data_IF_113556500855
#
_entry.id   IF_113556500855
#
_cell.length_a   1.000
_cell.length_b   1.000
_cell.length_c   1.000
_cell.angle_alpha   90.00
_cell.angle_beta   90.00
_cell.angle_gamma   90.00
#
_symmetry.space_group_name_H-M   'P 1'
#
loop_
_entity.id
_entity.type
_entity.pdbx_description
1 polymer ?
#
# COMPACT_ATOMS: atom_id res chain seq x y z
N UNK A 1 -53.87 7.00 -59.96
CA UNK A 1 -53.43 7.81 -60.71
C UNK A 1 -51.35 7.03 -60.72
N UNK A 2 -51.21 6.30 -61.01
CA UNK A 2 -50.52 6.36 -62.36
C UNK A 2 -48.66 7.02 -62.46
N UNK A 3 -48.17 6.76 -62.35
CA UNK A 3 -47.49 4.95 -63.56
C UNK A 3 -45.75 4.98 -62.07
N UNK A 4 -45.79 3.78 -62.36
CA UNK A 4 -44.75 2.57 -63.04
C UNK A 4 -43.11 3.76 -63.54
N UNK A 5 -42.39 2.74 -63.03
CA UNK A 5 -40.97 2.22 -63.76
C UNK A 5 -40.31 1.08 -62.55
N UNK A 6 -39.66 0.11 -61.77
CA UNK A 6 -40.02 -0.87 -62.29
C UNK A 6 -38.52 -1.32 -63.48
N UNK A 7 -36.93 -2.05 -62.71
CA UNK A 7 -37.07 -3.43 -63.10
C UNK A 7 -35.72 -3.12 -63.35
N UNK A 8 -35.11 -4.57 -62.73
CA UNK A 8 -34.53 -5.92 -62.31
C UNK A 8 -33.30 -6.00 -61.84
N UNK A 9 -33.31 -7.67 -61.65
CA UNK A 9 -32.00 -7.94 -61.96
C UNK A 9 -31.13 -8.39 -61.12
N UNK A 10 -31.05 -8.91 -59.61
CA UNK A 10 -30.73 -10.32 -59.15
C UNK A 10 -29.63 -10.64 -59.46
N UNK A 11 -28.51 -11.41 -58.72
CA UNK A 11 -28.89 -12.56 -57.78
C UNK A 11 -28.04 -13.13 -57.30
N UNK A 12 -27.43 -13.32 -56.02
CA UNK A 12 -26.96 -14.89 -55.30
C UNK A 12 -25.32 -15.15 -56.28
N UNK A 13 -24.48 -16.02 -55.62
CA UNK A 13 -23.99 -16.35 -53.89
C UNK A 13 -23.30 -16.94 -54.25
N UNK A 14 -22.48 -17.77 -53.81
CA UNK A 14 -21.34 -19.06 -52.95
C UNK A 14 -20.20 -18.71 -53.53
N UNK A 15 -19.08 -19.26 -52.79
CA UNK A 15 -17.78 -19.40 -52.27
C UNK A 15 -17.10 -20.48 -53.74
N UNK A 16 -15.92 -20.13 -54.44
CA UNK A 16 -14.61 -21.45 -54.21
C UNK A 16 -14.07 -21.27 -55.18
N UNK A 17 -12.58 -21.32 -54.32
CA UNK A 17 -11.21 -22.34 -55.06
C UNK A 17 -10.80 -21.71 -55.95
N UNK A 18 -9.34 -20.99 -56.03
CA UNK A 18 -8.53 -21.21 -57.29
C UNK A 18 -7.21 -21.90 -56.43
N UNK A 19 -6.40 -22.91 -57.18
CA UNK A 19 -5.41 -23.48 -56.77
C UNK A 19 -4.29 -22.94 -57.72
N UNK A 20 -2.93 -23.02 -57.25
CA UNK A 20 -2.02 -23.63 -57.57
C UNK A 20 -1.48 -23.01 -59.34
N UNK A 21 -0.43 -22.78 -59.22
CA UNK A 21 1.13 -22.92 -60.10
C UNK A 21 1.25 -22.60 -61.57
N UNK A 22 2.90 -22.31 -61.76
CA UNK A 22 3.17 -22.35 -62.88
C UNK A 22 3.87 -21.41 -64.24
N UNK A 23 4.78 -20.55 -64.12
CA UNK A 23 5.99 -20.85 -64.90
C UNK A 23 7.00 -19.71 -64.65
N UNK A 24 7.98 -20.04 -63.99
CA UNK A 24 9.69 -19.71 -64.74
C UNK A 24 9.89 -18.61 -65.98
N UNK A 25 10.72 -17.82 -65.39
CA UNK A 25 11.96 -17.30 -66.21
C UNK A 25 13.34 -16.75 -65.93
N UNK A 26 14.24 -17.15 -65.92
CA UNK A 26 15.18 -16.18 -65.45
C UNK A 26 16.18 -15.41 -65.95
N UNK A 27 16.48 -14.62 -65.30
CA UNK A 27 18.09 -13.46 -64.93
C UNK A 27 17.88 -12.16 -65.59
N UNK A 28 17.83 -11.32 -65.02
CA UNK A 28 19.09 -10.31 -64.98
C UNK A 28 19.52 -9.81 -63.91
N UNK A 29 21.12 -10.02 -63.66
CA UNK A 29 21.53 -9.70 -62.53
C UNK A 29 22.17 -7.91 -62.72
N UNK A 30 22.31 -7.14 -62.06
CA UNK A 30 23.20 -5.91 -61.32
C UNK A 30 22.86 -5.60 -60.61
N UNK A 31 24.10 -5.01 -60.17
CA UNK A 31 24.47 -4.78 -58.71
C UNK A 31 23.96 -3.94 -57.56
N UNK A 32 23.16 -3.92 -56.76
CA UNK A 32 23.26 -3.31 -55.58
C UNK A 32 23.54 -3.83 -54.26
N UNK A 33 24.88 -3.07 -53.61
CA UNK A 33 25.16 -3.45 -52.34
C UNK A 33 24.07 -3.96 -51.35
N UNK A 34 24.37 -5.07 -50.61
CA UNK A 34 24.18 -5.61 -49.07
C UNK A 34 24.52 -4.39 -48.42
N UNK A 35 23.78 -3.78 -47.72
CA UNK A 35 23.75 -3.00 -46.47
C UNK A 35 23.11 -4.35 -45.21
N UNK A 36 23.52 -5.17 -45.06
CA UNK A 36 23.13 -5.62 -43.18
C UNK A 36 22.51 -5.07 -42.56
N UNK A 37 21.07 -4.54 -42.84
CA UNK A 37 20.58 -4.64 -41.49
C UNK A 37 20.82 -5.02 -40.42
N UNK A 38 21.88 -4.74 -39.59
CA UNK A 38 22.16 -5.37 -38.15
C UNK A 38 20.39 -5.92 -37.40
N UNK A 39 20.45 -7.12 -36.67
CA UNK A 39 19.16 -7.10 -36.22
C UNK A 39 18.73 -5.90 -35.04
N UNK A 40 17.93 -5.38 -35.33
CA UNK A 40 17.46 -4.39 -34.23
C UNK A 40 17.42 -5.47 -32.37
N UNK A 41 18.19 -5.34 -32.07
CA UNK A 41 18.32 -5.41 -30.52
C UNK A 41 16.74 -5.42 -30.21
N UNK A 42 16.02 -6.71 -29.41
CA UNK A 42 14.74 -6.25 -28.78
C UNK A 42 15.10 -5.09 -27.81
N UNK A 43 14.65 -3.97 -28.11
CA UNK A 43 14.44 -3.23 -26.81
C UNK A 43 13.93 -3.86 -25.46
N UNK A 44 15.26 -3.62 -24.66
CA UNK A 44 14.71 -4.18 -23.17
C UNK A 44 13.67 -3.19 -22.85
N UNK A 45 13.07 -3.95 -22.41
CA UNK A 45 12.02 -2.93 -21.81
C UNK A 45 12.66 -2.40 -20.45
N UNK A 46 12.50 -1.03 -20.62
CA UNK A 46 13.19 -0.27 -19.17
C UNK A 46 12.62 -0.83 -18.21
N UNK A 47 13.29 -1.67 -17.19
CA UNK A 47 12.61 -2.15 -16.21
C UNK A 47 12.03 -1.19 -15.06
N UNK A 48 11.32 -1.09 -14.95
CA UNK A 48 10.97 0.01 -13.64
C UNK A 48 11.74 -0.21 -12.69
N UNK A 49 12.65 -1.19 -12.25
CA UNK A 49 13.52 -1.21 -11.27
C UNK A 49 14.78 -0.34 -11.66
N UNK A 50 15.12 0.60 -11.27
CA UNK A 50 16.65 1.02 -11.26
C UNK A 50 18.04 0.19 -10.99
N UNK A 51 18.70 0.90 -11.09
CA UNK A 51 20.10 0.07 -10.32
C UNK A 51 20.33 1.28 -8.95
N UNK A 52 20.56 0.29 -7.89
CA UNK A 52 20.91 0.90 -6.52
C UNK A 52 21.49 2.38 -6.39
N UNK A 53 22.95 2.46 -7.17
CA UNK A 53 23.28 3.64 -7.31
C UNK A 53 22.72 4.48 -7.75
N UNK A 54 21.72 4.36 -8.81
CA UNK A 54 20.78 5.06 -9.17
C UNK A 54 19.71 5.58 -8.59
N UNK A 55 19.56 5.18 -7.30
CA UNK A 55 18.50 5.71 -6.65
C UNK A 55 19.05 5.95 -5.20
N UNK A 56 19.90 5.63 -4.42
CA UNK A 56 20.27 5.90 -3.60
C UNK A 56 21.47 6.15 -3.93
N UNK A 57 21.68 7.59 -4.19
CA UNK A 57 23.44 8.62 -4.88
C UNK A 57 24.11 8.46 -3.67
N UNK A 58 25.19 8.80 -3.88
CA UNK A 58 26.43 9.21 -2.63
C UNK A 58 25.89 10.12 -1.36
N UNK A 59 25.07 11.08 -1.88
CA UNK A 59 24.57 12.23 -1.10
C UNK A 59 23.77 11.68 -0.37
N UNK A 60 23.35 10.95 -0.49
CA UNK A 60 22.01 10.41 0.58
C UNK A 60 21.83 10.51 1.85
N UNK A 61 21.07 11.11 2.70
CA UNK A 61 21.29 11.19 4.28
C UNK A 61 20.60 9.87 4.55
N UNK A 62 21.37 8.78 5.12
CA UNK A 62 20.82 7.88 5.16
C UNK A 62 20.76 7.13 6.95
N UNK A 63 19.44 6.84 7.09
CA UNK A 63 19.29 6.59 8.67
C UNK A 63 19.53 4.41 9.01
N UNK A 64 19.86 4.10 9.69
CA UNK A 64 19.92 2.60 9.44
C UNK A 64 19.21 1.91 10.87
N UNK A 65 18.42 1.32 10.34
CA UNK A 65 17.35 0.82 11.71
C UNK A 65 16.66 -0.75 11.60
N UNK A 66 15.86 -0.53 11.61
CA UNK A 66 14.10 -1.64 10.94
C UNK A 66 14.70 -1.28 9.85
N UNK A 67 14.38 -0.76 9.19
CA UNK A 67 14.54 -0.55 8.17
C UNK A 67 15.58 0.67 7.88
N UNK A 68 16.35 0.66 6.80
CA UNK A 68 17.52 1.91 6.25
C UNK A 68 16.30 2.44 5.65
N UNK A 69 16.63 4.16 6.05
CA UNK A 69 16.07 5.26 5.51
C UNK A 69 17.07 6.17 4.89
N UNK A 70 16.15 6.42 3.66
CA UNK A 70 17.19 7.11 2.79
C UNK A 70 16.03 8.29 2.05
N UNK A 71 17.16 9.59 2.37
CA UNK A 71 16.58 11.07 2.20
C UNK A 71 17.44 11.15 0.80
N UNK A 72 17.02 11.06 -0.72
CA UNK A 72 17.70 11.81 -1.75
C UNK A 72 16.35 12.81 -2.66
N UNK A 73 17.02 13.82 -2.56
CA UNK A 73 16.40 14.90 -3.26
C UNK A 73 15.04 14.98 -3.05
N UNK A 74 14.85 15.79 -1.42
CA UNK A 74 13.42 15.22 -1.41
C UNK A 74 12.21 14.41 -0.58
N UNK A 75 12.83 13.11 -1.57
CA UNK A 75 12.11 11.69 -1.98
C UNK A 75 12.61 10.79 -0.20
N UNK A 76 12.13 10.20 0.04
CA UNK A 76 12.16 9.25 1.28
C UNK A 76 11.86 7.49 0.81
N UNK A 77 13.18 6.82 0.57
CA UNK A 77 13.43 5.92 0.42
C UNK A 77 13.51 4.60 1.51
N UNK A 78 12.55 3.64 1.77
CA UNK A 78 12.74 2.38 2.65
C UNK A 78 13.50 1.91 2.08
N UNK A 79 14.26 1.07 2.44
CA UNK A 79 15.11 -0.07 2.27
C UNK A 79 15.12 -1.45 3.32
N UNK A 80 14.28 -2.23 3.18
CA UNK A 80 13.71 -3.30 3.70
C UNK A 80 14.40 -4.42 3.36
N UNK A 81 15.23 -4.78 4.43
CA UNK A 81 15.56 -6.13 4.41
C UNK A 81 14.32 -7.73 3.96
N UNK A 82 14.84 -8.31 2.91
CA UNK A 82 13.94 -9.44 2.69
C UNK A 82 12.97 -10.20 4.05
N UNK A 83 14.00 -10.08 5.00
CA UNK A 83 13.88 -11.34 6.28
C UNK A 83 12.53 -10.76 7.18
N UNK A 84 12.28 -9.08 6.71
CA UNK A 84 10.95 -8.66 7.55
C UNK A 84 9.82 -8.69 6.58
N UNK A 85 10.17 -8.95 5.13
CA UNK A 85 8.86 -9.48 4.42
C UNK A 85 7.79 -10.43 5.42
N UNK A 86 6.49 -9.96 5.06
CA UNK A 86 5.53 -11.00 5.52
C UNK A 86 5.41 -11.05 7.37
N UNK A 87 6.55 -10.28 7.81
CA UNK A 87 6.44 -10.14 9.51
C UNK A 87 5.58 -9.57 10.05
N UNK A 88 4.70 -9.58 10.88
CA UNK A 88 3.73 -8.68 11.70
C UNK A 88 4.56 -7.58 12.22
N UNK A 89 3.56 -6.06 12.03
CA UNK A 89 4.35 -5.11 12.05
C UNK A 89 3.04 -4.02 12.87
N UNK A 90 3.21 -3.64 14.12
CA UNK A 90 2.38 -2.37 14.91
C UNK A 90 2.85 -1.25 13.85
N UNK A 91 1.24 -0.77 12.64
CA UNK A 91 1.60 0.82 12.87
C UNK A 91 0.44 1.78 13.59
N UNK A 92 1.04 2.78 14.35
CA UNK A 92 0.63 3.42 15.36
C UNK A 92 0.31 4.57 14.63
N UNK A 93 -0.91 5.37 14.45
CA UNK A 93 -1.16 6.89 14.06
C UNK A 93 -1.02 7.46 15.49
N UNK A 94 -0.78 8.47 15.47
CA UNK A 94 -0.55 9.57 16.82
C UNK A 94 -0.98 11.10 16.05
N UNK A 95 -1.73 12.41 17.03
CA UNK A 95 -1.40 13.25 16.94
C UNK A 95 -0.18 14.14 17.49
N UNK A 96 0.89 14.79 17.16
CA UNK A 96 2.11 14.81 17.31
C UNK A 96 1.86 16.16 17.56
N UNK A 97 0.64 17.11 16.88
CA UNK A 97 0.40 18.50 17.59
C UNK A 97 -1.15 18.49 16.93
N UNK A 98 -1.74 19.94 17.64
CA UNK A 98 -3.46 19.90 16.87
C UNK A 98 -3.20 21.35 17.15
N UNK A 99 -4.65 22.12 16.19
CA UNK A 99 -4.69 23.18 16.69
C UNK A 99 -5.76 23.10 17.66
N UNK A 100 -6.00 24.33 18.70
CA UNK A 100 -6.90 24.71 19.40
C UNK A 100 -8.32 23.75 19.38
N UNK A 101 -8.93 23.34 20.65
CA UNK A 101 -10.45 23.02 20.37
C UNK A 101 -10.52 21.95 19.26
N UNK A 102 -9.77 21.34 18.46
CA UNK A 102 -9.48 19.61 17.62
C UNK A 102 -9.97 19.29 18.84
N UNK A 103 -11.31 18.13 17.86
CA UNK A 103 -12.04 17.37 18.31
C UNK A 103 -12.88 17.39 19.90
N UNK A 104 -13.22 19.09 19.27
CA UNK A 104 -14.10 19.47 20.59
C UNK A 104 -13.30 19.31 22.00
N UNK A 105 -12.09 19.65 22.18
CA UNK A 105 -11.24 19.90 23.56
C UNK A 105 -10.79 18.79 24.10
N UNK A 106 -11.56 17.36 23.33
CA UNK A 106 -11.16 16.42 24.52
C UNK A 106 -10.11 15.46 23.56
N UNK A 107 -9.65 16.17 21.98
CA UNK A 107 -8.30 15.48 21.78
C UNK A 107 -7.01 16.22 22.18
N UNK A 108 -6.06 15.56 22.66
CA UNK A 108 -4.57 15.71 22.65
C UNK A 108 -3.95 15.59 22.44
N UNK A 109 -2.47 16.51 22.28
CA UNK A 109 -1.56 15.96 21.84
C UNK A 109 -1.19 14.49 22.22
N UNK A 110 -0.24 13.67 21.48
CA UNK A 110 0.15 12.06 22.13
C UNK A 110 -1.42 11.35 22.00
N UNK A 111 -2.35 11.69 21.55
CA UNK A 111 -3.59 11.02 21.27
C UNK A 111 -3.50 10.26 19.77
N UNK A 112 -3.64 9.09 20.08
CA UNK A 112 -3.44 7.96 19.10
C UNK A 112 -4.92 7.83 17.92
N UNK A 113 -4.87 7.99 17.02
CA UNK A 113 -6.26 8.18 16.33
C UNK A 113 -6.41 6.86 15.68
N UNK A 114 -5.56 5.76 15.60
CA UNK A 114 -5.55 4.15 15.12
C UNK A 114 -4.10 3.48 15.23
N UNK A 115 -4.58 2.39 15.07
CA UNK A 115 -3.26 1.32 15.83
C UNK A 115 -4.32 -0.11 14.47
N UNK A 116 -2.92 -0.51 13.98
CA UNK A 116 -3.35 -1.57 13.10
C UNK A 116 -1.87 -2.63 12.71
N UNK A 117 -2.51 -3.81 12.75
CA UNK A 117 -1.28 -4.83 12.42
C UNK A 117 -0.98 -4.69 10.73
N UNK A 118 -0.18 -4.05 10.62
CA UNK A 118 0.12 -4.61 9.27
C UNK A 118 1.27 -5.97 8.97
N UNK A 119 1.60 -6.14 7.77
CA UNK A 119 2.65 -6.96 6.84
C UNK A 119 2.63 -5.89 5.95
N UNK A 120 4.24 -6.51 5.38
CA UNK A 120 5.21 -5.80 4.10
C UNK A 120 5.00 -7.35 3.09
N UNK A 121 3.90 -7.07 1.60
CA UNK A 121 4.24 -8.49 1.53
C UNK A 121 4.91 -8.26 -0.09
N UNK A 122 6.01 -8.89 -0.94
CA UNK A 122 6.36 -8.82 -1.49
C UNK A 122 5.12 -9.26 -3.31
N UNK A 123 4.37 -8.85 -4.02
CA UNK A 123 3.69 -9.04 -4.80
C UNK A 123 4.48 -8.57 -6.80
N UNK A 124 4.66 -9.54 -6.80
CA UNK A 124 5.62 -9.28 -9.11
C UNK A 124 6.68 -8.47 -8.66
N UNK A 125 6.31 -7.10 -8.82
CA UNK A 125 7.49 -6.49 -8.74
C UNK A 125 6.80 -4.55 -8.14
N UNK A 126 6.09 -5.23 -7.28
CA UNK A 126 5.72 -4.19 -5.85
C UNK A 126 5.43 -4.80 -4.55
N UNK A 127 6.13 -4.06 -3.63
CA UNK A 127 6.14 -4.24 -1.94
C UNK A 127 4.84 -3.59 -1.66
N UNK A 128 3.58 -4.40 -1.40
CA UNK A 128 2.31 -4.41 -0.56
C UNK A 128 2.56 -4.18 0.62
N UNK A 129 1.80 -2.67 1.69
CA UNK A 129 1.53 -3.45 2.84
C UNK A 129 0.01 -3.26 3.12
N UNK A 130 -0.17 -4.57 3.92
CA UNK A 130 -1.43 -5.08 3.90
C UNK A 130 -1.85 -4.92 5.57
N UNK A 131 -3.24 -4.99 5.71
CA UNK A 131 -4.00 -5.11 6.89
C UNK A 131 -4.16 -6.05 7.21
N UNK A 132 -3.79 -7.01 8.40
CA UNK A 132 -3.90 -8.13 9.15
C UNK A 132 -5.15 -8.15 10.35
N UNK A 133 -5.94 -8.63 9.60
CA UNK A 133 -7.25 -9.21 10.65
C UNK A 133 -7.10 -9.85 11.43
N UNK A 134 -7.53 -9.02 12.69
CA UNK A 134 -7.22 -10.08 14.10
C UNK A 134 -8.72 -10.78 14.01
N UNK A 135 -9.69 -10.83 13.15
CA UNK A 135 -10.95 -11.10 13.88
C UNK A 135 -11.14 -12.82 13.91
N UNK A 136 -10.57 -13.69 12.83
CA UNK A 136 -10.55 -14.83 12.79
C UNK A 136 -9.06 -15.82 13.18
N UNK A 137 -8.94 -16.52 13.90
CA UNK A 137 -7.62 -17.14 14.24
C UNK A 137 -7.84 -18.37 14.22
N UNK A 138 -6.63 -18.91 13.39
CA UNK A 138 -6.81 -20.65 13.49
C UNK A 138 -5.62 -20.81 13.48
N UNK A 139 -5.28 -22.28 14.07
CA UNK A 139 -3.60 -22.63 14.46
C UNK A 139 -3.32 -22.76 13.25
N UNK A 140 -2.05 -22.66 13.06
CA UNK A 140 -1.33 -23.42 12.02
C UNK A 140 -0.92 -24.57 11.84
N UNK A 141 -1.35 -25.23 12.21
CA UNK A 141 -1.23 -26.58 11.57
C UNK A 141 -2.49 -27.41 11.39
N UNK A 142 -3.87 -26.80 11.15
CA UNK A 142 -5.05 -27.31 11.16
C UNK A 142 -5.29 -26.84 9.90
N UNK A 143 -5.75 -28.05 9.17
CA UNK A 143 -6.58 -27.48 7.79
C UNK A 143 -7.86 -26.78 7.42
N UNK A 144 -8.17 -26.53 8.27
CA UNK A 144 -8.75 -25.05 8.55
C UNK A 144 -8.67 -23.75 8.28
N UNK A 145 -7.09 -23.42 8.40
CA UNK A 145 -6.12 -22.25 8.44
C UNK A 145 -6.51 -21.50 6.93
N UNK A 146 -6.15 -22.93 5.95
CA UNK A 146 -6.38 -22.41 4.71
C UNK A 146 -7.26 -22.00 4.08
N UNK A 147 -8.59 -22.60 4.72
CA UNK A 147 -10.20 -21.45 4.29
C UNK A 147 -10.17 -20.56 5.42
N UNK A 148 -10.09 -20.21 6.67
CA UNK A 148 -9.48 -19.22 7.25
C UNK A 148 -9.22 -17.91 6.89
N UNK A 149 -8.03 -18.09 6.31
CA UNK A 149 -6.95 -17.29 5.49
C UNK A 149 -7.72 -16.49 4.18
N UNK A 150 -8.22 -17.76 3.44
CA UNK A 150 -9.31 -17.77 2.27
C UNK A 150 -10.29 -16.67 2.23
N UNK A 151 -10.81 -16.85 3.24
CA UNK A 151 -12.04 -16.48 3.84
C UNK A 151 -12.03 -14.74 4.26
N UNK A 152 -10.67 -14.60 5.07
CA UNK A 152 -10.21 -13.08 6.02
C UNK A 152 -9.18 -12.90 4.65
N UNK A 153 -9.18 -12.33 3.61
CA UNK A 153 -8.44 -11.87 2.91
C UNK A 153 -7.95 -10.26 3.24
N UNK A 154 -6.55 -10.54 3.53
CA UNK A 154 -5.75 -8.74 4.18
C UNK A 154 -5.80 -7.87 3.19
N UNK A 155 -6.80 -6.84 3.68
CA UNK A 155 -7.19 -5.61 2.59
C UNK A 155 -5.42 -5.19 2.50
N UNK A 156 -5.17 -4.58 0.67
CA UNK A 156 -4.38 -3.84 0.95
C UNK A 156 -4.37 -2.58 1.28
N UNK A 157 -4.09 -1.97 1.83
CA UNK A 157 -3.51 -0.42 2.48
C UNK A 157 -2.99 0.09 1.31
N UNK A 158 -1.68 -0.25 0.42
CA UNK A 158 -1.09 0.37 -0.15
C UNK A 158 0.07 -0.38 -1.29
N UNK A 159 0.09 0.03 -2.61
CA UNK A 159 1.53 -0.42 -3.29
C UNK A 159 2.66 0.72 -3.57
N UNK A 160 3.59 -0.26 -3.35
CA UNK A 160 4.70 0.57 -3.82
C UNK A 160 5.36 -0.13 -4.56
N UNK A 161 5.79 0.89 -6.04
CA UNK A 161 6.86 0.09 -7.10
C UNK A 161 8.02 -0.16 -6.36
N UNK A 162 8.73 -1.15 -6.91
CA UNK A 162 10.62 -1.47 -6.23
C UNK A 162 11.24 -0.48 -7.29
N UNK A 163 11.54 0.62 -6.24
CA UNK A 163 13.11 1.38 -7.01
C UNK A 163 13.80 0.76 -7.62
N UNK A 164 14.30 -0.01 -6.20
CA UNK A 164 15.65 -0.85 -6.60
C UNK A 164 15.66 -2.00 -5.89
N UNK A 165 16.98 -3.21 -6.08
CA UNK A 165 17.61 -3.87 -4.89
C UNK A 165 18.80 -3.51 -4.86
N UNK A 166 18.81 -3.80 -3.53
CA UNK A 166 20.64 -3.75 -2.43
C UNK A 166 21.52 -4.52 -3.37
N UNK A 167 22.51 -4.31 -3.35
CA UNK A 167 23.97 -4.88 -4.52
C UNK A 167 23.95 -6.06 -3.91
N UNK A 168 23.39 -6.55 -3.33
CA UNK A 168 23.52 -8.04 -2.87
C UNK A 168 22.36 -8.96 -2.86
N UNK A 169 20.68 -7.85 -3.70
CA UNK A 169 19.74 -8.43 -3.60
C UNK A 169 19.06 -8.80 -1.95
N UNK A 170 19.68 -8.50 -1.00
CA UNK A 170 19.26 -8.82 0.16
C UNK A 170 17.86 -7.92 1.04
N UNK A 171 17.64 -6.69 -0.10
CA UNK A 171 16.93 -5.84 0.37
C UNK A 171 16.16 -5.00 -0.54
N UNK A 172 15.30 -4.69 -0.68
CA UNK A 172 14.28 -3.53 -1.64
C UNK A 172 14.27 -2.41 -1.11
N UNK A 173 14.60 -1.68 -2.13
CA UNK A 173 14.15 0.03 -1.86
C UNK A 173 12.83 0.26 -2.76
N UNK A 174 12.19 0.77 -1.97
CA UNK A 174 10.60 1.59 -2.35
C UNK A 174 10.75 2.82 -2.11
N UNK A 175 9.81 3.75 -2.31
CA UNK A 175 9.75 5.12 -2.62
C UNK A 175 8.09 5.31 -1.70
N UNK A 176 8.58 5.59 -0.55
CA UNK A 176 7.88 5.43 0.68
C UNK A 176 6.60 7.24 0.27
N UNK A 177 7.19 8.37 -0.23
CA UNK A 177 7.05 9.65 -0.09
C UNK A 177 5.13 10.28 -0.35
N UNK A 178 5.08 9.55 -1.74
CA UNK A 178 3.87 9.32 -1.49
C UNK A 178 2.49 8.36 -0.75
N UNK A 179 3.27 7.63 -0.02
CA UNK A 179 2.26 7.40 1.06
C UNK A 179 2.20 7.90 1.87
N UNK A 180 3.12 8.78 3.05
CA UNK A 180 3.27 9.31 3.47
C UNK A 180 2.60 11.06 3.06
N UNK A 181 3.28 11.34 2.35
CA UNK A 181 2.44 12.72 1.80
C UNK A 181 1.09 12.91 0.97
N UNK A 182 0.46 11.70 1.14
CA UNK A 182 -1.28 11.79 0.43
C UNK A 182 -1.96 11.01 1.98
N UNK A 183 -3.61 11.75 1.69
CA UNK A 183 -4.46 11.06 2.35
C UNK A 183 -4.53 9.91 2.58
N UNK A 184 -3.84 8.92 2.64
CA UNK A 184 -4.17 7.78 3.17
C UNK A 184 -5.28 7.22 4.64
N UNK A 185 -6.51 6.96 3.95
CA UNK A 185 -7.46 7.01 4.97
C UNK A 185 -7.07 5.92 6.24
N UNK A 186 -5.82 4.78 6.02
CA UNK A 186 -5.33 4.41 7.22
C UNK A 186 -4.31 5.26 8.18
N UNK A 187 -3.69 5.68 8.05
CA UNK A 187 -2.67 6.95 8.30
C UNK A 187 -2.95 8.01 8.78
N UNK A 188 -4.18 8.38 8.12
CA UNK A 188 -4.97 9.73 8.33
C UNK A 188 -5.38 9.87 9.45
N UNK A 189 -5.02 10.94 10.33
CA UNK A 189 -5.48 11.68 11.37
C UNK A 189 -7.01 11.82 11.48
N UNK A 190 -7.40 12.09 10.64
CA UNK A 190 -9.10 12.79 10.40
C UNK A 190 -9.68 11.42 9.97
N UNK A 191 -10.56 10.85 11.22
CA UNK A 191 -11.50 9.30 11.10
C UNK A 191 -12.62 10.14 10.40
N UNK A 192 -13.78 9.47 10.33
CA UNK A 192 -14.84 9.71 9.51
C UNK A 192 -15.74 10.55 10.48
N UNK A 193 -15.73 10.37 11.43
CA UNK A 193 -16.76 11.22 12.44
C UNK A 193 -15.81 12.90 12.36
N UNK A 194 -15.14 13.34 11.97
CA UNK A 194 -14.41 14.23 12.14
C UNK A 194 -14.53 15.27 10.74
N UNK A 195 -14.33 14.17 9.73
CA UNK A 195 -14.58 14.30 8.60
C UNK A 195 -15.89 15.16 8.14
N UNK A 196 -16.92 14.38 9.01
CA UNK A 196 -18.19 14.69 8.82
C UNK A 196 -18.14 16.20 9.36
N UNK A 197 -17.74 15.93 10.91
CA UNK A 197 -18.14 17.41 11.54
C UNK A 197 -17.63 18.62 11.19
N UNK A 198 -15.77 18.24 10.45
CA UNK A 198 -15.48 19.92 10.06
C UNK A 198 -15.84 19.97 8.51
N UNK A 199 -16.21 18.80 7.78
CA UNK A 199 -16.83 18.80 5.82
C UNK A 199 -15.60 19.47 5.53
N UNK A 200 -14.85 18.42 5.57
CA UNK A 200 -13.33 18.18 5.12
C UNK A 200 -13.61 17.77 3.72
N UNK A 201 -13.15 18.37 2.85
CA UNK A 201 -12.96 17.85 1.86
C UNK A 201 -12.25 17.41 1.16
N UNK A 202 -10.54 17.98 1.00
CA UNK A 202 -9.25 17.53 0.58
C UNK A 202 -8.02 17.55 1.59
N UNK A 203 -6.98 17.01 1.08
CA UNK A 203 -5.62 17.17 1.81
C UNK A 203 -5.03 18.61 0.83
N UNK A 204 -4.82 19.32 1.23
CA UNK A 204 -4.10 19.71 0.43
C UNK A 204 -2.67 20.03 0.25
N UNK A 205 -2.21 18.64 -0.35
CA UNK A 205 -0.82 18.26 -1.38
C UNK A 205 0.06 19.53 -0.82
N UNK A 206 0.81 20.38 -1.18
CA UNK A 206 1.36 22.12 -1.37
C UNK A 206 1.42 22.28 0.28
N UNK A 207 0.71 22.20 1.37
CA UNK A 207 0.47 22.77 2.49
C UNK A 207 0.84 21.15 3.38
N UNK A 208 1.14 19.79 2.93
CA UNK A 208 1.56 18.77 3.37
C UNK A 208 2.97 18.51 2.76
N UNK A 209 3.61 17.68 4.06
CA UNK A 209 5.13 17.41 3.61
C UNK A 209 5.21 16.47 5.09
N UNK A 210 6.28 15.86 4.63
CA UNK A 210 6.87 14.71 5.94
C UNK A 210 8.19 15.54 6.39
N UNK A 211 7.89 16.01 7.27
CA UNK A 211 8.51 16.48 8.41
C UNK A 211 9.96 15.79 8.48
N UNK A 212 9.60 14.70 9.13
CA UNK A 212 11.45 13.90 9.61
C UNK A 212 10.65 12.56 9.52
N UNK A 213 11.56 11.45 9.14
CA UNK A 213 11.92 10.00 9.34
C UNK A 213 12.95 10.17 10.24
N UNK A 214 12.84 8.90 11.08
CA UNK A 214 13.64 8.16 12.16
C UNK A 214 13.48 7.16 11.66
N UNK A 215 14.84 6.32 11.50
CA UNK A 215 14.66 4.57 12.08
C UNK A 215 15.45 4.74 13.59
N UNK A 216 14.38 3.13 13.90
CA UNK A 216 15.52 2.78 15.12
C UNK A 216 15.31 1.47 14.74
N UNK A 217 16.38 0.37 15.49
CA UNK A 217 16.56 -0.87 15.66
C UNK A 217 15.24 -2.09 15.65
N UNK A 218 14.41 -1.37 16.36
CA UNK A 218 13.09 -2.32 16.80
C UNK A 218 11.64 -1.30 16.29
N UNK A 219 11.67 0.13 15.43
CA UNK A 219 10.79 1.06 14.89
C UNK A 219 11.21 1.68 13.94
N UNK A 220 10.55 2.46 13.34
CA UNK A 220 10.28 3.85 12.23
C UNK A 220 9.35 4.60 12.83
N UNK A 221 9.77 6.05 12.94
CA UNK A 221 9.00 6.85 13.38
C UNK A 221 9.00 7.82 11.76
N UNK A 222 7.71 8.32 11.55
CA UNK A 222 7.39 9.15 10.80
C UNK A 222 6.55 10.14 10.75
N UNK A 223 7.35 11.90 11.24
CA UNK A 223 6.34 12.94 11.12
C UNK A 223 6.04 13.37 10.40
N UNK A 224 4.75 14.07 10.19
CA UNK A 224 4.08 14.30 8.94
C UNK A 224 3.14 15.34 9.23
N UNK A 225 2.95 16.88 8.62
CA UNK A 225 2.65 17.51 8.50
C UNK A 225 1.20 17.68 7.69
N UNK A 226 0.11 17.68 7.96
CA UNK A 226 -1.30 17.36 7.12
C UNK A 226 -2.43 18.92 7.19
N UNK A 227 -2.50 19.57 5.90
CA UNK A 227 -3.37 20.64 5.96
C UNK A 227 -4.25 20.23 5.07
N UNK A 228 -5.67 19.81 5.62
CA UNK A 228 -7.16 19.68 5.08
C UNK A 228 -7.79 21.12 5.05
N UNK A 229 -8.39 20.97 3.49
CA UNK A 229 -9.24 22.21 3.28
C UNK A 229 -10.54 21.63 4.40
N UNK A 230 -11.03 22.36 5.04
CA UNK A 230 -12.82 22.13 5.68
C UNK A 230 -13.09 23.70 5.74
N UNK A 231 -14.20 23.66 5.44
CA UNK A 231 -15.32 24.44 5.70
C UNK A 231 -15.92 24.90 6.77
N UNK A 232 -15.64 24.03 8.00
CA UNK A 232 -16.06 23.94 9.11
C UNK A 232 -15.06 23.71 10.22
N UNK A 233 -13.84 24.38 10.25
CA UNK A 233 -12.56 24.59 10.97
C UNK A 233 -13.37 24.32 12.48
N UNK A 234 -12.32 23.81 12.76
CA UNK A 234 -12.39 23.48 14.36
C UNK A 234 -12.08 25.35 15.20
N UNK A 235 -11.17 25.79 14.51
CA UNK A 235 -10.74 27.33 14.88
C UNK A 235 -11.22 28.00 13.20
N UNK A 236 -11.95 28.99 13.54
CA UNK A 236 -11.96 29.23 12.46
C UNK A 236 -10.94 30.72 11.97
N UNK A 237 -10.15 30.72 10.83
CA UNK A 237 -9.47 32.42 10.68
C UNK A 237 -9.53 32.74 9.88
N UNK A 238 -10.44 31.97 9.09
CA UNK A 238 -11.07 32.53 7.81
C UNK A 238 -10.16 31.61 6.22
N UNK A 239 -9.42 30.79 6.76
CA UNK A 239 -8.73 30.10 6.49
C UNK A 239 -9.71 28.76 5.28
N UNK A 240 -10.23 28.46 5.70
CA UNK A 240 -11.21 27.39 5.69
C UNK A 240 -10.36 25.69 5.93
N UNK A 241 -9.48 25.88 7.08
CA UNK A 241 -8.37 24.78 6.51
C UNK A 241 -7.98 24.18 8.34
N UNK A 242 -7.61 23.32 8.54
CA UNK A 242 -7.26 22.64 9.70
C UNK A 242 -5.74 21.80 9.09
N UNK A 243 -4.93 22.53 10.10
CA UNK A 243 -3.28 21.95 10.21
C UNK A 243 -3.29 20.92 11.37
N UNK A 244 -2.62 20.07 11.03
CA UNK A 244 -2.35 18.31 12.19
C UNK A 244 -1.38 17.87 11.81
N UNK A 245 -0.33 17.76 12.72
CA UNK A 245 1.20 16.80 12.99
C UNK A 245 0.51 15.36 13.39
N UNK A 246 1.08 14.82 12.55
CA UNK A 246 0.63 13.06 12.84
C UNK A 246 1.56 13.00 12.89
N UNK A 247 2.33 11.78 14.04
CA UNK A 247 3.48 10.70 14.11
C UNK A 247 2.94 9.39 13.70
N UNK A 248 3.24 8.81 12.37
CA UNK A 248 3.15 7.49 12.33
C UNK A 248 4.39 6.62 13.11
N UNK A 249 4.52 5.53 14.22
CA UNK A 249 5.29 4.96 14.59
C UNK A 249 4.79 3.33 14.44
N UNK A 250 5.75 2.68 13.53
CA UNK A 250 6.08 1.61 13.17
C UNK A 250 6.58 0.62 13.65
N UNK A 251 6.02 -0.57 14.86
CA UNK A 251 7.09 -1.08 15.52
C UNK A 251 7.07 -2.75 14.71
N UNK A 252 8.16 -3.37 15.23
CA UNK A 252 8.46 -4.69 14.92
C UNK A 252 7.88 -5.37 16.50
N UNK A 253 6.81 -6.15 16.12
CA UNK A 253 6.14 -7.14 16.97
C UNK A 253 7.18 -8.24 17.75
N UNK A 254 7.43 -8.37 18.94
CA UNK A 254 8.58 -9.61 19.06
C UNK A 254 7.99 -11.11 18.20
N UNK A 255 8.92 -11.59 18.12
CA UNK A 255 8.54 -13.24 17.01
C UNK A 255 7.50 -14.17 18.03
N UNK A 256 7.95 -14.22 19.26
CA UNK A 256 7.40 -14.94 20.60
C UNK A 256 5.84 -14.30 20.90
N UNK A 257 4.75 -14.65 20.34
CA UNK A 257 3.46 -13.96 20.62
C UNK A 257 3.40 -13.96 22.18
N UNK A 258 2.63 -12.68 23.01
CA UNK A 258 2.58 -12.37 23.87
C UNK A 258 1.59 -13.45 24.65
N UNK A 259 1.45 -14.20 25.63
CA UNK A 259 0.47 -15.16 26.16
C UNK A 259 -0.92 -14.50 26.84
N UNK A 260 -1.69 -14.62 25.78
CA UNK A 260 -3.32 -13.77 26.25
C UNK A 260 -3.62 -14.09 27.36
N UNK A 261 -4.10 -13.21 28.25
CA UNK A 261 -5.08 -13.60 29.59
C UNK A 261 -6.51 -13.73 29.70
N UNK A 262 -7.24 -14.72 29.82
CA UNK A 262 -8.59 -15.07 29.44
C UNK A 262 -9.31 -13.79 30.36
N UNK A 263 -10.28 -13.86 29.96
CA UNK A 263 -11.41 -12.50 30.90
C UNK A 263 -11.42 -13.19 31.99
N UNK A 264 -11.95 -12.26 32.90
CA UNK A 264 -12.38 -12.76 34.51
C UNK A 264 -13.61 -11.61 34.90
N UNK A 265 -14.84 -11.82 34.54
CA UNK A 265 -15.73 -10.48 34.79
C UNK A 265 -15.64 -10.12 36.03
N UNK A 266 -14.80 -10.72 37.10
CA UNK A 266 -14.91 -9.84 38.62
C UNK A 266 -13.86 -9.05 38.67
N UNK A 267 -13.08 -8.75 37.10
CA UNK A 267 -12.26 -7.94 37.11
C UNK A 267 -12.31 -6.66 36.19
N UNK A 268 -12.86 -5.48 36.51
CA UNK A 268 -13.45 -4.72 35.68
C UNK A 268 -12.41 -4.07 34.53
N UNK A 269 -11.78 -4.89 34.10
CA UNK A 269 -10.73 -4.27 32.95
C UNK A 269 -11.39 -4.28 31.08
N UNK A 270 -10.70 -3.78 30.30
CA UNK A 270 -11.29 -3.68 29.02
C UNK A 270 -10.66 -4.92 28.22
N UNK A 271 -11.85 -5.58 27.69
CA UNK A 271 -11.72 -6.84 26.87
C UNK A 271 -11.58 -6.11 25.92
N UNK A 272 -11.30 -7.60 25.10
CA UNK A 272 -11.51 -8.02 23.28
C UNK A 272 -11.92 -9.10 23.20
N UNK A 273 -12.78 -9.62 22.20
CA UNK A 273 -13.22 -10.73 21.82
C UNK A 273 -12.21 -10.87 20.41
N UNK A 274 -12.41 -12.24 20.38
CA UNK A 274 -11.85 -12.89 19.38
C UNK A 274 -12.61 -14.27 18.98
N UNK A 275 -12.58 -14.67 18.28
CA UNK A 275 -13.16 -16.15 17.16
C UNK A 275 -12.52 -17.00 17.09
N UNK A 276 -12.06 -18.01 18.20
CA UNK A 276 -11.71 -18.63 17.92
C UNK A 276 -11.33 -20.04 16.45
N UNK A 277 -11.42 -20.40 15.18
CA UNK A 277 -11.60 -21.54 14.96
C UNK A 277 -11.09 -23.10 15.06
N UNK A 278 -10.10 -22.77 16.37
CA UNK A 278 -9.36 -24.36 16.23
C UNK A 278 -9.54 -25.00 17.55
N UNK A 279 -10.81 -24.67 17.76
CA UNK A 279 -11.67 -25.38 19.21
C UNK A 279 -11.91 -26.44 18.20
N UNK A 280 -11.46 -27.66 19.35
CA UNK A 280 -12.69 -29.00 18.94
C UNK A 280 -13.82 -29.26 19.13
N UNK A 281 -14.60 -28.20 19.73
CA UNK A 281 -16.02 -27.87 19.48
C UNK A 281 -16.59 -27.17 17.87
N UNK A 282 -17.52 -28.10 16.89
CA UNK A 282 -17.90 -28.00 15.92
C UNK A 282 -18.61 -26.38 15.56
N UNK A 283 -18.35 -25.54 16.48
CA UNK A 283 -18.64 -24.22 16.83
C UNK A 283 -17.44 -23.38 16.88
N UNK A 284 -17.47 -22.36 16.24
CA UNK A 284 -16.16 -21.06 16.28
C UNK A 284 -16.43 -20.37 17.99
N UNK A 285 -15.61 -20.75 18.58
CA UNK A 285 -15.79 -20.81 19.71
C UNK A 285 -15.29 -19.08 19.97
N UNK A 286 -16.42 -18.03 20.48
CA UNK A 286 -16.19 -16.54 21.17
C UNK A 286 -15.29 -16.52 22.56
N UNK A 287 -14.08 -16.68 22.18
CA UNK A 287 -12.80 -16.16 23.73
C UNK A 287 -12.78 -15.09 23.41
N UNK A 288 -12.75 -14.35 25.07
CA UNK A 288 -13.09 -12.89 25.26
C UNK A 288 -11.47 -12.60 26.22
N UNK A 289 -10.47 -11.71 26.02
CA UNK A 289 -9.22 -11.63 26.44
C UNK A 289 -8.97 -10.24 27.17
N UNK A 290 -8.20 -10.05 28.04
CA UNK A 290 -7.53 -9.39 28.83
C UNK A 290 -7.17 -8.35 28.21
N UNK A 291 -7.18 -6.65 28.58
CA UNK A 291 -6.00 -6.09 27.75
C UNK A 291 -4.96 -5.32 29.04
N UNK A 292 -4.15 -6.33 28.86
CA UNK A 292 -2.97 -5.49 30.28
C UNK A 292 -1.96 -5.38 29.28
N UNK A 293 -2.07 -3.95 29.73
CA UNK A 293 -0.80 -2.69 29.46
C UNK A 293 -1.37 -1.60 28.19
N UNK A 294 -1.30 -0.35 28.61
CA UNK A 294 -1.39 0.58 27.74
C UNK A 294 0.14 0.78 27.25
N UNK A 295 0.20 0.04 26.31
CA UNK A 295 1.11 0.47 25.06
C UNK A 295 0.00 1.28 24.47
N UNK A 296 -0.26 2.74 24.45
CA UNK A 296 -0.68 3.87 23.82
C UNK A 296 -2.28 3.83 24.22
N UNK A 297 -1.94 5.47 24.75
CA UNK A 297 -3.03 6.29 24.35
C UNK A 297 -3.10 6.53 22.70
#
# INVERSE_FOLDING_TARGET
MQKTISIFICLFFVLSFNPLDAQSRRKKKKDAKKEQAKPLAPKKKKGKIKDYDKVITKDAQSDEGLFDVHLVDEKYYFEIPMKYLNTDMLLVSRFAKLPANFGGGYVNAGTKTNTRMINWGRFKNKILIKEKSSSAIAADSLPINVSVRANNYEPTLYAFDIAAFSKDSSSVVIDVTKFYGSDVKAISGLGSRLRTAYKVRSLDKSRSFINSVKSFPENIEVIQDFTYNAINPPVNTGDETISVQMNQSMILLPKVAMQPRLFDERVGWFTTSKYDYSSEELKADRKTYLRRRKFLS
#
